data_IF_290211875088
#
_entry.id   IF_290211875088
#
_cell.length_a   1.000
_cell.length_b   1.000
_cell.length_c   1.000
_cell.angle_alpha   90.00
_cell.angle_beta   90.00
_cell.angle_gamma   90.00
#
_symmetry.space_group_name_H-M   'P 1'
#
loop_
_entity.id
_entity.type
_entity.pdbx_description
1 polymer ?
#
# COMPACT_ATOMS: atom_id res chain seq x y z
N UNK A 1 30.07 -2.23 -24.65
CA UNK A 1 30.57 -3.04 -22.99
C UNK A 1 30.70 -2.25 -22.20
N UNK A 2 29.54 -2.69 -21.43
CA UNK A 2 29.59 -1.46 -20.13
C UNK A 2 30.66 -2.54 -18.77
N UNK A 3 31.12 -1.70 -18.33
CA UNK A 3 32.48 -2.09 -17.81
C UNK A 3 31.07 -2.11 -15.84
N UNK A 4 31.43 -3.42 -15.75
CA UNK A 4 31.22 -3.89 -14.31
C UNK A 4 32.18 -3.54 -13.20
N UNK A 5 31.24 -3.20 -12.37
CA UNK A 5 31.64 -2.15 -11.48
C UNK A 5 31.48 -3.01 -10.29
N UNK A 6 32.44 -3.69 -9.42
CA UNK A 6 32.32 -4.16 -8.22
C UNK A 6 31.94 -3.03 -7.05
N UNK A 7 31.19 -3.38 -6.40
CA UNK A 7 31.05 -2.60 -5.48
C UNK A 7 31.57 -3.35 -4.06
N UNK A 8 32.25 -2.46 -3.04
CA UNK A 8 32.38 -2.72 -1.69
C UNK A 8 31.13 -3.00 -1.18
N UNK A 9 31.10 -3.80 0.04
CA UNK A 9 30.33 -3.99 0.70
C UNK A 9 28.92 -2.80 1.61
N UNK A 10 29.41 -2.41 2.06
CA UNK A 10 29.11 -0.73 2.76
C UNK A 10 28.54 -0.25 1.34
N UNK A 11 28.79 0.01 0.15
CA UNK A 11 28.19 0.84 -0.93
C UNK A 11 27.24 -0.13 -1.67
N UNK A 12 27.53 -1.18 -1.65
CA UNK A 12 26.43 -2.55 -2.16
C UNK A 12 25.04 -2.14 -1.53
N UNK A 13 25.50 -1.97 -0.33
CA UNK A 13 24.26 -1.62 1.07
C UNK A 13 23.35 -0.83 0.74
N UNK A 14 24.20 0.53 0.68
CA UNK A 14 23.33 1.72 0.05
C UNK A 14 22.76 1.69 -1.53
N UNK A 15 23.42 1.35 -2.30
CA UNK A 15 22.81 1.11 -3.60
C UNK A 15 21.78 0.55 -3.61
N UNK A 16 21.41 -0.88 -2.64
CA UNK A 16 20.47 -1.76 -2.14
C UNK A 16 19.27 -0.79 -2.00
N UNK A 17 19.59 -0.32 -0.88
CA UNK A 17 18.71 0.69 -0.42
C UNK A 17 17.87 1.64 -0.77
N UNK A 18 19.44 2.49 -1.34
CA UNK A 18 18.69 3.35 -2.73
C UNK A 18 17.39 3.09 -3.83
N UNK A 19 17.95 1.84 -4.57
CA UNK A 19 17.14 1.36 -5.38
C UNK A 19 15.66 0.89 -4.69
N UNK A 20 15.35 0.75 -3.97
CA UNK A 20 14.36 -0.01 -3.41
C UNK A 20 13.51 0.81 -2.71
N UNK A 21 14.29 1.78 -2.34
CA UNK A 21 13.33 3.35 -1.80
C UNK A 21 13.20 4.15 -3.06
N UNK A 22 13.36 3.90 -4.19
CA UNK A 22 13.44 4.92 -5.14
C UNK A 22 11.71 3.96 -6.06
N UNK A 23 12.44 2.54 -6.04
CA UNK A 23 11.37 1.83 -6.71
C UNK A 23 9.62 1.93 -5.89
N UNK A 24 9.47 1.54 -4.17
CA UNK A 24 8.51 1.93 -3.50
C UNK A 24 7.90 3.39 -3.48
N UNK A 25 8.78 4.23 -3.93
CA UNK A 25 8.16 5.84 -4.58
C UNK A 25 7.61 5.80 -5.59
N UNK A 26 8.15 5.03 -7.04
CA UNK A 26 7.29 5.17 -7.93
C UNK A 26 5.95 4.07 -8.01
N UNK A 27 5.97 3.20 -7.50
CA UNK A 27 4.86 2.40 -7.59
C UNK A 27 3.91 3.30 -6.35
N UNK A 28 4.21 3.85 -5.12
CA UNK A 28 3.29 4.57 -4.34
C UNK A 28 2.33 6.00 -5.44
N UNK A 29 3.06 6.26 -6.80
CA UNK A 29 3.07 7.31 -7.30
C UNK A 29 2.10 6.89 -8.45
N UNK A 30 1.98 5.59 -9.02
CA UNK A 30 0.96 4.97 -9.91
C UNK A 30 0.14 4.40 -9.28
N UNK A 31 0.11 3.94 -7.99
CA UNK A 31 -1.05 3.48 -6.88
C UNK A 31 -2.20 4.55 -6.51
N UNK A 32 -1.32 5.43 -6.58
CA UNK A 32 -2.58 6.78 -6.75
C UNK A 32 -3.71 7.19 -8.18
N UNK A 33 -3.08 7.38 -8.98
CA UNK A 33 -3.75 6.98 -10.38
C UNK A 33 -4.77 5.99 -10.27
N UNK A 34 -4.44 4.79 -9.88
CA UNK A 34 -5.61 3.83 -9.92
C UNK A 34 -6.18 3.93 -8.53
N UNK A 35 -6.14 4.64 -7.58
CA UNK A 35 -6.89 5.32 -6.51
C UNK A 35 -7.93 6.28 -6.73
N UNK A 36 -7.55 7.19 -7.74
CA UNK A 36 -8.35 8.24 -8.33
C UNK A 36 -9.41 7.37 -9.71
N UNK A 37 -9.19 6.37 -9.96
CA UNK A 37 -9.97 6.23 -11.02
C UNK A 37 -11.15 5.02 -10.53
N UNK A 38 -10.79 3.96 -9.87
CA UNK A 38 -11.43 2.86 -10.18
C UNK A 38 -11.76 2.01 -8.65
N UNK A 39 -11.39 2.92 -7.41
CA UNK A 39 -12.01 2.41 -6.15
C UNK A 39 -13.52 2.18 -5.92
N UNK A 40 -14.31 1.42 -5.45
CA UNK A 40 -15.34 1.94 -4.68
C UNK A 40 -15.35 2.98 -3.61
N UNK A 41 -16.34 3.69 -3.37
CA UNK A 41 -15.86 4.84 -2.77
C UNK A 41 -17.20 5.12 -1.12
N UNK A 42 -17.06 5.06 0.06
CA UNK A 42 -17.86 5.23 0.81
C UNK A 42 -18.46 6.35 1.63
N UNK A 43 -17.45 6.88 1.64
CA UNK A 43 -17.39 8.06 2.71
C UNK A 43 -16.16 9.16 2.46
N UNK A 44 -15.24 8.76 1.02
CA UNK A 44 -14.36 9.83 0.86
C UNK A 44 -14.60 10.08 -1.06
N UNK A 45 -14.29 10.98 -0.96
CA UNK A 45 -14.04 12.08 -2.01
C UNK A 45 -13.04 12.52 -2.52
N UNK A 46 -12.74 11.99 -3.54
CA UNK A 46 -11.48 12.38 -4.32
C UNK A 46 -11.80 13.11 -6.01
N UNK A 47 -10.93 14.23 -5.93
CA UNK A 47 -10.84 15.18 -7.08
C UNK A 47 -9.85 14.98 -7.80
N UNK A 48 -9.70 14.42 -9.18
CA UNK A 48 -8.86 14.38 -10.13
C UNK A 48 -8.43 15.47 -10.61
N UNK A 49 -8.12 16.61 -10.10
CA UNK A 49 -7.44 17.96 -10.84
C UNK A 49 -6.54 17.64 -11.91
N UNK A 50 -5.73 16.57 -12.12
CA UNK A 50 -4.97 17.02 -13.41
C UNK A 50 -6.00 16.39 -14.48
N UNK A 51 -5.52 16.80 -15.93
CA UNK A 51 -6.31 16.80 -16.97
C UNK A 51 -5.38 15.54 -17.53
N UNK A 52 -6.03 14.95 -18.93
CA UNK A 52 -5.38 13.85 -19.55
C UNK A 52 -4.32 14.03 -19.97
N UNK A 53 -3.69 15.47 -20.68
CA UNK A 53 -2.28 15.30 -21.21
C UNK A 53 -1.35 15.40 -20.09
N UNK A 54 -1.84 16.27 -18.63
CA UNK A 54 -0.67 16.42 -17.57
C UNK A 54 -0.49 14.93 -16.59
N UNK A 55 -1.94 14.10 -16.90
CA UNK A 55 -1.56 12.78 -16.00
C UNK A 55 -0.91 12.01 -17.05
N UNK A 56 -0.51 12.42 -18.42
CA UNK A 56 -0.04 10.94 -19.61
C UNK A 56 1.62 11.24 -19.30
N UNK A 57 1.72 12.63 -19.36
CA UNK A 57 3.01 13.42 -18.98
C UNK A 57 3.49 12.50 -18.06
N UNK A 58 2.96 12.70 -16.98
CA UNK A 58 3.97 12.05 -15.32
C UNK A 58 4.08 10.84 -15.60
N UNK A 59 2.92 10.00 -16.40
CA UNK A 59 2.92 8.54 -16.26
C UNK A 59 3.90 8.45 -17.54
N UNK A 60 4.57 9.26 -18.53
CA UNK A 60 5.58 8.71 -18.60
C UNK A 60 7.08 9.15 -18.68
N UNK A 61 6.84 10.26 -17.10
CA UNK A 61 8.14 10.72 -16.75
C UNK A 61 8.57 9.42 -15.73
N UNK A 62 7.37 8.99 -15.06
CA UNK A 62 7.58 7.55 -14.11
C UNK A 62 8.25 6.44 -14.87
N UNK A 63 7.70 6.14 -15.91
CA UNK A 63 8.17 5.14 -16.84
C UNK A 63 9.92 5.50 -17.12
N UNK A 64 10.13 6.80 -17.69
CA UNK A 64 11.70 7.13 -17.55
C UNK A 64 12.29 6.97 -16.21
N UNK A 65 12.03 6.68 -15.47
CA UNK A 65 12.63 6.65 -13.98
C UNK A 65 12.94 5.34 -13.62
N UNK A 66 11.50 4.27 -13.99
CA UNK A 66 11.92 2.94 -13.81
C UNK A 66 13.17 2.47 -14.82
N UNK A 67 13.11 2.90 -15.96
CA UNK A 67 13.84 3.01 -16.59
C UNK A 67 15.13 2.77 -16.37
N UNK A 68 15.51 4.34 -15.89
CA UNK A 68 16.58 4.53 -15.38
C UNK A 68 17.04 3.65 -13.78
N UNK A 69 16.00 3.56 -13.16
CA UNK A 69 16.54 2.62 -12.21
C UNK A 69 16.55 1.11 -12.64
N UNK A 70 16.04 0.48 -13.15
CA UNK A 70 16.28 -0.87 -14.36
C UNK A 70 17.90 -0.66 -14.87
N UNK A 71 18.02 0.15 -15.09
CA UNK A 71 19.40 0.18 -16.01
C UNK A 71 20.74 0.26 -14.68
N UNK A 72 20.33 0.91 -13.60
CA UNK A 72 21.13 0.99 -12.30
C UNK A 72 21.11 -0.06 -11.59
N UNK A 73 20.33 -0.87 -11.53
CA UNK A 73 20.26 -2.55 -10.59
C UNK A 73 20.40 -3.21 -12.00
N UNK A 74 20.95 -3.68 -12.68
CA UNK A 74 21.52 -4.46 -13.70
C UNK A 74 22.86 -3.92 -13.49
N UNK A 75 23.21 -2.51 -13.80
CA UNK A 75 24.84 -2.44 -13.59
C UNK A 75 25.65 -2.51 -12.27
N UNK A 76 24.59 -2.75 -11.01
CA UNK A 76 25.11 -2.59 -10.14
C UNK A 76 25.09 -4.51 -9.47
N UNK A 77 24.34 -5.27 -10.18
CA UNK A 77 24.05 -6.01 -9.86
C UNK A 77 22.73 -6.40 -8.40
N UNK A 78 22.24 -5.58 -8.91
CA UNK A 78 21.57 -5.41 -7.20
C UNK A 78 20.48 -6.72 -7.31
N UNK A 79 20.49 -7.60 -6.11
CA UNK A 79 19.18 -9.03 -6.55
C UNK A 79 18.02 -8.22 -6.20
N UNK A 80 17.28 -8.92 -7.49
CA UNK A 80 16.06 -8.87 -7.09
C UNK A 80 15.14 -9.24 -5.46
N UNK A 81 14.22 -9.47 -5.34
CA UNK A 81 13.44 -9.49 -4.32
C UNK A 81 12.17 -9.94 -4.74
N UNK A 82 11.40 -10.76 -4.28
CA UNK A 82 10.13 -11.63 -4.21
C UNK A 82 9.37 -11.18 -3.44
N UNK A 83 8.30 -10.72 -3.80
CA UNK A 83 7.23 -10.37 -2.98
C UNK A 83 6.14 -11.34 -3.10
N UNK A 84 5.25 -11.26 -1.93
CA UNK A 84 3.82 -12.49 -2.55
C UNK A 84 2.52 -11.50 -1.75
N UNK A 85 2.00 -10.88 -2.76
CA UNK A 85 0.34 -10.56 -3.14
C UNK A 85 -0.21 -11.24 -1.65
N UNK A 86 -0.26 -12.01 -1.34
CA UNK A 86 -0.96 -13.37 -0.52
C UNK A 86 -0.28 -12.67 0.80
N UNK A 87 0.92 -12.53 1.27
CA UNK A 87 1.56 -11.99 2.39
C UNK A 87 0.70 -10.52 2.13
N UNK A 88 0.70 -9.92 1.67
CA UNK A 88 0.66 -8.34 1.49
C UNK A 88 -0.79 -7.96 1.73
N UNK A 89 -1.96 -8.64 1.43
CA UNK A 89 -2.95 -8.83 1.80
C UNK A 89 -3.57 -9.16 3.41
N UNK A 90 -2.40 -10.90 3.48
CA UNK A 90 -2.38 -11.19 5.05
C UNK A 90 -2.27 -9.75 6.04
N UNK A 91 -0.81 -8.78 6.10
CA UNK A 91 -0.68 -8.09 6.60
C UNK A 91 -1.38 -7.10 6.66
N UNK A 92 -2.09 -6.17 5.66
CA UNK A 92 -2.98 -5.69 5.43
C UNK A 92 -4.17 -5.28 5.58
N UNK A 93 -4.36 -6.69 5.77
CA UNK A 93 -5.64 -7.21 6.27
C UNK A 93 -5.57 -7.53 7.92
N UNK A 94 -4.43 -7.78 8.66
CA UNK A 94 -4.21 -7.71 9.60
C UNK A 94 -4.68 -6.31 10.80
N UNK A 95 -3.70 -5.62 9.71
CA UNK A 95 -3.71 -4.27 10.31
C UNK A 95 -5.39 -3.65 10.75
N UNK A 96 -6.42 -3.67 9.50
CA UNK A 96 -7.60 -3.57 9.00
C UNK A 96 -8.17 -4.10 10.16
N UNK A 97 -8.10 -5.12 10.36
CA UNK A 97 -8.91 -5.97 11.74
C UNK A 97 -8.59 -5.49 12.84
N UNK A 98 -6.96 -5.16 13.29
CA UNK A 98 -6.84 -4.37 14.61
C UNK A 98 -7.32 -3.24 14.71
N UNK A 99 -7.31 -2.31 13.77
CA UNK A 99 -7.85 -0.77 13.52
C UNK A 99 -9.49 -1.22 14.22
N UNK A 100 -10.29 -2.13 13.64
CA UNK A 100 -11.65 -2.49 13.39
C UNK A 100 -11.97 -2.79 15.01
N UNK A 101 -11.17 -3.54 15.55
CA UNK A 101 -11.14 -3.82 17.09
C UNK A 101 -10.90 -3.26 18.27
N UNK A 102 -9.80 -2.42 17.71
CA UNK A 102 -9.57 -1.24 18.83
C UNK A 102 -10.86 -0.03 19.15
N UNK A 103 -11.42 -0.13 17.65
CA UNK A 103 -13.02 1.38 17.60
C UNK A 103 -13.99 0.69 17.88
N UNK A 104 -13.90 -0.59 18.47
CA UNK A 104 -15.04 -0.88 19.35
C UNK A 104 -15.73 -0.22 20.44
N UNK A 105 -16.99 0.10 20.68
CA UNK A 105 -17.46 0.81 21.81
C UNK A 105 -17.09 1.06 23.08
N UNK A 106 -16.95 -0.41 23.53
CA UNK A 106 -15.90 -0.47 24.66
C UNK A 106 -14.55 0.42 24.74
N UNK A 107 -14.11 0.90 24.11
CA UNK A 107 -12.62 1.48 23.97
C UNK A 107 -13.04 3.26 23.85
N UNK A 108 -14.07 3.21 23.52
CA UNK A 108 -14.73 4.79 23.61
C UNK A 108 -15.40 5.60 24.93
N UNK A 109 -15.70 4.56 25.68
CA UNK A 109 -15.86 4.68 27.49
C UNK A 109 -15.38 6.02 27.95
N UNK A 110 -15.48 6.99 27.44
CA UNK A 110 -14.71 8.50 28.07
C UNK A 110 -15.37 9.91 27.14
N UNK A 111 -16.11 9.53 25.77
CA UNK A 111 -16.27 10.78 25.51
C UNK A 111 -17.89 11.05 25.80
N UNK A 112 -18.02 11.80 26.85
CA UNK A 112 -19.82 11.83 27.12
C UNK A 112 -20.63 10.90 26.93
N UNK A 113 -21.76 11.54 27.26
CA UNK A 113 -22.95 10.42 27.65
C UNK A 113 -23.36 9.91 25.87
N UNK A 114 -23.02 9.32 25.36
CA UNK A 114 -23.27 8.80 23.94
C UNK A 114 -23.91 7.50 24.31
N UNK A 115 -25.64 8.03 23.50
CA UNK A 115 -26.85 6.57 23.39
C UNK A 115 -26.50 5.21 23.31
N UNK A 116 -26.57 4.20 24.25
CA UNK A 116 -26.74 2.74 24.23
C UNK A 116 -27.07 2.72 22.48
N UNK A 117 -28.02 3.15 22.19
CA UNK A 117 -28.51 2.49 20.59
C UNK A 117 -27.65 2.89 19.89
N UNK A 118 -26.96 4.31 19.50
CA UNK A 118 -25.65 4.17 18.73
C UNK A 118 -24.35 3.35 18.64
N UNK A 119 -24.38 3.28 20.26
CA UNK A 119 -23.02 2.18 20.34
C UNK A 119 -22.91 0.76 19.90
N UNK A 120 -24.83 0.18 20.54
CA UNK A 120 -24.66 -0.79 19.99
C UNK A 120 -24.77 -1.09 18.00
N UNK A 121 -25.64 0.12 17.10
CA UNK A 121 -25.76 -0.02 16.32
C UNK A 121 -24.15 -0.08 15.51
N UNK A 122 -23.26 0.80 16.32
CA UNK A 122 -21.72 0.77 15.87
C UNK A 122 -21.25 -0.59 15.76
N UNK A 123 -20.99 -1.38 17.04
CA UNK A 123 -20.38 -2.81 17.35
C UNK A 123 -20.93 -3.79 16.39
N UNK A 124 -21.96 -3.71 15.93
CA UNK A 124 -23.09 -4.40 14.89
C UNK A 124 -22.61 -4.06 13.78
N UNK A 125 -22.05 -2.93 13.20
CA UNK A 125 -21.54 -2.70 12.10
C UNK A 125 -20.02 -3.26 11.82
N UNK A 126 -19.40 -2.70 13.07
CA UNK A 126 -18.08 -3.41 13.56
C UNK A 126 -18.07 -5.30 13.14
N UNK A 127 -18.85 -5.58 14.11
CA UNK A 127 -18.92 -6.90 13.68
C UNK A 127 -18.65 -7.32 12.53
N UNK A 128 -19.88 -6.96 11.37
CA UNK A 128 -20.05 -7.37 10.05
C UNK A 128 -18.75 -7.29 9.03
N UNK A 129 -17.87 -6.31 9.46
CA UNK A 129 -16.83 -5.96 8.76
C UNK A 129 -15.22 -6.84 9.37
N UNK A 130 -15.54 -6.72 10.69
CA UNK A 130 -14.80 -7.93 11.05
C UNK A 130 -14.36 -9.51 10.52
N UNK A 131 -16.36 -9.77 10.42
CA UNK A 131 -16.58 -11.05 9.67
C UNK A 131 -15.79 -11.74 8.53
N UNK A 132 -16.19 -10.04 7.63
CA UNK A 132 -15.37 -9.87 5.75
C UNK A 132 -13.97 -10.33 6.08
N UNK A 133 -13.47 -9.59 7.14
CA UNK A 133 -11.45 -9.27 7.25
C UNK A 133 -11.60 -10.70 7.98
N UNK A 134 -11.86 -11.64 8.46
CA UNK A 134 -11.51 -12.98 8.98
C UNK A 134 -11.52 -13.91 7.69
N UNK A 135 -12.88 -13.91 6.96
CA UNK A 135 -12.98 -14.61 5.80
C UNK A 135 -11.88 -14.16 4.76
N UNK A 136 -11.59 -12.94 4.54
CA UNK A 136 -9.76 -12.70 3.86
C UNK A 136 -9.11 -13.33 4.32
N UNK A 137 -8.35 -13.34 5.40
CA UNK A 137 -7.88 -14.17 5.85
C UNK A 137 -7.50 -15.33 5.67
N UNK A 138 -8.81 -16.35 5.64
CA UNK A 138 -8.59 -17.93 5.55
C UNK A 138 -8.63 -17.79 4.01
N UNK A 139 -8.92 -17.27 3.42
CA UNK A 139 -8.71 -17.17 1.63
C UNK A 139 -7.57 -17.25 1.34
N UNK A 140 -7.22 -16.02 1.90
CA UNK A 140 -5.54 -16.03 1.83
C UNK A 140 -4.54 -17.20 2.48
N UNK A 141 -5.20 -17.96 3.62
CA UNK A 141 -4.50 -19.08 4.04
C UNK A 141 -4.50 -20.32 3.31
N UNK A 142 -5.94 -20.85 3.19
CA UNK A 142 -6.50 -22.05 2.46
C UNK A 142 -5.79 -22.53 0.70
N UNK A 143 -5.15 -21.42 0.27
CA UNK A 143 -4.98 -21.45 -1.08
C UNK A 143 -2.91 -21.20 -1.02
#
# INVERSE_FOLDING_TARGET
MEQTIELPENYFRVFRSLAQLIEEKLIAMQESFVRFQAAPRVHLIYENDLDQQTTMLIQEQIQQMFAALQAFVIRYHIPHKRFSLRKQIIIQNAFLWEDLENSRSRHIRGHGAIDEEVMQDLDAFLDQMIAISNRIGEICENN
#
